data_IF_506025932599
#
_entry.id   IF_506025932599
#
_cell.length_a   1.000
_cell.length_b   1.000
_cell.length_c   1.000
_cell.angle_alpha   90.00
_cell.angle_beta   90.00
_cell.angle_gamma   90.00
#
_symmetry.space_group_name_H-M   'P 1'
#
loop_
_entity.id
_entity.type
_entity.pdbx_description
1 polymer ?
#
# COMPACT_ATOMS: atom_id res chain seq x y z
N UNK A 1 -14.06 -18.31 17.78
CA UNK A 1 -14.17 -16.68 18.27
C UNK A 1 -13.14 -15.82 17.75
N UNK A 2 -13.72 -15.27 16.47
CA UNK A 2 -12.85 -14.38 15.64
C UNK A 2 -12.09 -13.04 16.75
N UNK A 3 -11.23 -12.34 16.41
CA UNK A 3 -10.82 -11.30 17.17
C UNK A 3 -11.60 -10.21 16.62
N UNK A 4 -12.29 -10.16 15.87
CA UNK A 4 -13.48 -9.00 15.33
C UNK A 4 -14.69 -8.98 15.92
N UNK A 5 -15.40 -10.65 16.71
CA UNK A 5 -15.93 -11.12 17.34
C UNK A 5 -15.84 -10.85 19.12
N UNK A 6 -14.31 -10.76 19.29
CA UNK A 6 -14.11 -10.18 20.90
C UNK A 6 -13.99 -9.12 21.36
N UNK A 7 -14.33 -8.17 20.28
CA UNK A 7 -13.65 -6.84 20.59
C UNK A 7 -14.86 -6.45 19.98
N UNK A 8 -16.07 -6.64 19.33
CA UNK A 8 -17.26 -6.19 18.81
C UNK A 8 -17.63 -5.00 19.83
N UNK A 9 -17.51 -4.99 21.01
CA UNK A 9 -18.03 -3.85 22.48
C UNK A 9 -16.84 -2.67 21.92
N UNK A 10 -15.42 -2.47 21.00
CA UNK A 10 -14.74 -1.61 21.47
C UNK A 10 -15.15 -1.06 19.68
N UNK A 11 -15.80 0.40 19.48
CA UNK A 11 -15.84 0.71 18.61
C UNK A 11 -14.62 0.92 17.88
N UNK A 12 -13.41 1.54 18.21
CA UNK A 12 -12.26 2.04 17.87
C UNK A 12 -11.63 0.74 17.42
N UNK A 13 -11.33 -0.40 18.48
CA UNK A 13 -10.69 -1.58 17.47
C UNK A 13 -11.79 -1.87 16.56
N UNK A 14 -12.84 -1.87 16.60
CA UNK A 14 -13.39 -2.59 15.52
C UNK A 14 -13.57 -2.16 14.28
N UNK A 15 -13.33 -0.79 14.57
CA UNK A 15 -12.80 0.37 13.15
C UNK A 15 -11.55 -0.49 12.71
N UNK A 16 -10.70 -0.23 13.29
CA UNK A 16 -9.34 -0.64 13.24
C UNK A 16 -9.11 -2.10 12.03
N UNK A 17 -9.55 -3.06 12.87
CA UNK A 17 -9.85 -4.57 11.91
C UNK A 17 -10.71 -4.57 10.98
N UNK A 18 -12.12 -4.05 10.91
CA UNK A 18 -12.50 -3.80 10.27
C UNK A 18 -12.10 -3.11 8.22
N UNK A 19 -10.79 -2.04 8.71
CA UNK A 19 -10.68 -1.51 7.43
C UNK A 19 -9.64 -2.30 6.99
N UNK A 20 -8.66 -3.18 8.08
CA UNK A 20 -7.40 -4.42 7.91
C UNK A 20 -8.55 -5.31 6.84
N UNK A 21 -9.51 -5.95 7.19
CA UNK A 21 -9.89 -7.10 6.33
C UNK A 21 -10.57 -6.60 5.28
N UNK A 22 -11.52 -5.14 5.40
CA UNK A 22 -12.12 -4.92 4.00
C UNK A 22 -10.74 -4.40 2.92
N UNK A 23 -9.88 -4.09 3.28
CA UNK A 23 -8.82 -3.61 2.55
C UNK A 23 -8.05 -5.48 1.36
N UNK A 24 -8.31 -5.98 2.45
CA UNK A 24 -7.39 -7.51 1.99
C UNK A 24 -9.00 -8.33 1.41
N UNK A 25 -10.30 -7.99 1.31
CA UNK A 25 -11.34 -8.44 0.98
C UNK A 25 -11.16 -7.87 -0.30
N UNK A 26 -10.91 -6.28 -0.84
CA UNK A 26 -10.57 -5.93 -2.00
C UNK A 26 -10.17 -5.84 -2.77
N UNK A 27 -8.60 -6.32 -2.47
CA UNK A 27 -7.50 -6.97 -3.18
C UNK A 27 -7.50 -8.42 -3.37
N UNK A 28 -7.92 -9.38 -2.69
CA UNK A 28 -8.36 -10.70 -3.33
C UNK A 28 -9.69 -10.64 -4.07
N UNK A 29 -10.47 -9.75 -4.61
CA UNK A 29 -11.22 -9.50 -5.55
C UNK A 29 -10.34 -8.66 -6.97
N UNK A 30 -9.48 -8.54 -7.06
CA UNK A 30 -8.38 -7.60 -7.90
C UNK A 30 -8.62 -5.97 -7.89
N UNK A 31 -9.42 -6.14 -6.97
CA UNK A 31 -9.77 -4.11 -6.61
C UNK A 31 -8.32 -3.49 -5.89
N UNK A 32 -8.90 -2.17 -6.09
CA UNK A 32 -8.05 -1.48 -5.25
C UNK A 32 -8.48 -1.34 -3.62
N UNK A 33 -7.89 -1.13 -3.10
CA UNK A 33 -8.55 -0.61 -1.60
C UNK A 33 -8.57 0.55 -1.49
N UNK A 34 -9.58 0.83 -0.33
CA UNK A 34 -9.68 2.16 0.62
C UNK A 34 -8.62 2.82 1.25
N UNK A 35 -8.15 4.18 1.49
CA UNK A 35 -7.57 4.35 2.62
C UNK A 35 -7.14 3.64 3.77
N UNK A 36 -6.29 3.68 4.46
CA UNK A 36 -6.44 3.00 5.56
C UNK A 36 -5.90 4.24 6.96
N UNK A 37 -6.96 3.93 7.52
CA UNK A 37 -6.12 4.93 9.27
C UNK A 37 -4.93 4.10 9.48
N UNK A 38 -4.04 5.09 11.01
CA UNK A 38 -3.24 4.59 11.14
C UNK A 38 -3.44 3.48 12.29
N UNK A 39 -2.84 2.04 11.66
CA UNK A 39 -3.42 0.77 12.49
C UNK A 39 -2.33 0.54 13.65
N UNK A 40 -2.83 1.32 14.58
CA UNK A 40 -2.25 1.63 16.15
C UNK A 40 -3.56 1.01 17.04
N UNK A 41 -3.66 0.44 17.76
CA UNK A 41 -3.92 0.26 19.13
C UNK A 41 -3.95 2.22 19.65
N UNK A 42 -5.62 2.22 20.59
CA UNK A 42 -5.05 3.52 21.47
C UNK A 42 -3.69 3.41 22.28
N UNK A 43 -3.22 4.36 23.05
CA UNK A 43 -2.80 4.16 24.16
C UNK A 43 -3.30 3.59 25.14
N UNK A 44 -4.56 4.06 25.62
CA UNK A 44 -5.47 3.79 26.76
C UNK A 44 -6.55 2.16 26.78
N UNK A 45 -6.01 1.64 25.21
CA UNK A 45 -7.00 0.92 24.85
C UNK A 45 -7.00 -0.64 26.39
N UNK A 46 -5.98 -0.96 27.17
CA UNK A 46 -5.98 -1.46 28.52
C UNK A 46 -7.13 -1.20 28.94
N UNK A 47 -6.79 0.21 30.03
CA UNK A 47 -7.67 0.79 31.02
C UNK A 47 -9.07 0.68 30.29
N UNK A 48 -9.23 1.08 29.07
CA UNK A 48 -11.06 1.05 29.33
C UNK A 48 -11.49 -0.44 28.48
N UNK A 49 -10.96 -1.50 28.33
CA UNK A 49 -11.37 -2.88 28.20
C UNK A 49 -11.69 -3.07 29.62
N UNK A 50 -10.48 -2.81 30.93
CA UNK A 50 -10.88 -3.18 32.20
C UNK A 50 -11.70 -2.46 32.57
N UNK A 51 -12.04 -0.95 32.54
CA UNK A 51 -13.01 -0.51 32.81
C UNK A 51 -14.44 -0.88 32.56
N UNK A 52 -14.53 -1.40 31.43
CA UNK A 52 -15.91 -1.69 30.51
C UNK A 52 -16.34 -3.46 31.25
N UNK A 53 -15.13 -3.81 31.47
CA UNK A 53 -15.13 -5.49 32.29
C UNK A 53 -15.79 -5.53 33.90
N UNK A 54 -14.99 -3.91 34.52
CA UNK A 54 -15.48 -3.53 35.44
C UNK A 54 -17.11 -3.23 35.62
N UNK A 55 -17.36 -2.95 34.96
CA UNK A 55 -18.68 -1.86 34.74
C UNK A 55 -19.69 -2.91 34.70
N UNK A 56 -19.40 -4.16 33.94
CA UNK A 56 -20.33 -5.27 33.82
C UNK A 56 -20.24 -6.27 34.61
N UNK A 57 -19.33 -6.34 35.26
CA UNK A 57 -19.05 -7.51 36.19
C UNK A 57 -18.83 -6.99 37.31
N UNK A 58 -19.63 -7.22 38.64
CA UNK A 58 -18.69 -6.73 39.84
C UNK A 58 -17.27 -7.38 40.70
N UNK A 59 -16.93 -6.63 41.14
CA UNK A 59 -15.43 -6.88 41.65
C UNK A 59 -15.44 -8.41 42.37
N UNK A 60 -14.58 -9.56 41.53
CA UNK A 60 -14.44 -10.76 42.80
C UNK A 60 -15.62 -11.63 42.21
N UNK A 61 -16.48 -11.25 40.97
CA UNK A 61 -16.84 -11.97 39.80
C UNK A 61 -15.95 -12.92 38.87
N UNK A 62 -15.68 -14.02 39.34
CA UNK A 62 -14.78 -15.05 38.01
C UNK A 62 -15.15 -14.52 36.74
N UNK A 63 -15.97 -14.44 36.07
CA UNK A 63 -16.80 -14.00 35.08
C UNK A 63 -15.54 -12.51 34.53
N UNK A 64 -16.06 -12.00 35.04
CA UNK A 64 -15.07 -10.57 35.25
C UNK A 64 -13.87 -10.88 34.85
N UNK A 65 -12.75 -11.84 35.53
CA UNK A 65 -12.05 -12.35 35.07
C UNK A 65 -11.35 -13.38 34.15
N UNK A 66 -12.33 -13.86 33.80
CA UNK A 66 -12.10 -15.16 32.65
C UNK A 66 -12.40 -14.00 31.32
N UNK A 67 -13.65 -12.97 31.54
CA UNK A 67 -13.26 -12.15 29.91
C UNK A 67 -12.11 -11.59 29.99
N UNK A 68 -11.54 -10.50 30.99
CA UNK A 68 -10.59 -9.54 31.15
C UNK A 68 -9.44 -10.59 30.51
N UNK A 69 -9.15 -11.52 30.92
CA UNK A 69 -8.11 -12.92 30.52
C UNK A 69 -8.14 -13.00 29.30
N UNK A 70 -9.45 -13.11 28.60
CA UNK A 70 -9.55 -13.22 27.03
C UNK A 70 -9.03 -12.38 26.26
N UNK A 71 -9.52 -11.04 26.52
CA UNK A 71 -9.11 -9.52 26.41
C UNK A 71 -7.27 -9.30 26.49
N UNK A 72 -6.86 -9.98 27.11
CA UNK A 72 -5.42 -9.52 27.75
C UNK A 72 -4.67 -10.55 27.13
N UNK A 73 -5.15 -11.46 26.57
CA UNK A 73 -4.42 -13.14 25.93
C UNK A 73 -4.74 -12.59 24.43
N UNK A 74 -5.58 -11.57 23.85
CA UNK A 74 -5.94 -11.58 22.74
C UNK A 74 -5.57 -10.11 22.11
N UNK A 75 -5.53 -8.93 22.86
CA UNK A 75 -4.71 -7.82 22.80
C UNK A 75 -3.65 -8.01 22.14
N UNK A 76 -2.02 -8.35 22.65
CA UNK A 76 -1.10 -8.46 22.05
C UNK A 76 -0.87 -9.13 20.62
N UNK A 77 -1.97 -9.59 20.45
CA UNK A 77 -1.76 -10.52 18.97
C UNK A 77 -2.45 -9.62 18.01
N UNK A 78 -3.66 -8.97 18.24
CA UNK A 78 -4.31 -7.80 17.70
C UNK A 78 -3.18 -6.70 17.51
N UNK A 79 -2.51 -6.19 18.26
CA UNK A 79 -1.39 -5.18 18.06
C UNK A 79 -0.57 -5.51 16.66
N UNK A 80 0.23 -6.59 17.34
CA UNK A 80 0.98 -7.15 16.18
C UNK A 80 0.36 -7.33 15.00
N UNK A 81 -0.88 -8.19 14.66
CA UNK A 81 -1.23 -8.39 13.44
C UNK A 81 -1.60 -6.56 12.61
N UNK A 82 -2.24 -5.76 13.34
CA UNK A 82 -1.80 -4.61 12.65
C UNK A 82 -1.02 -4.02 12.56
N UNK A 83 -0.08 -3.73 13.25
CA UNK A 83 1.46 -3.32 12.84
C UNK A 83 2.34 -3.62 11.84
N UNK A 84 1.97 -5.53 11.89
CA UNK A 84 2.53 -6.18 10.69
C UNK A 84 1.70 -6.15 9.38
N UNK A 85 0.25 -5.25 9.48
CA UNK A 85 -0.59 -5.34 8.61
C UNK A 85 0.27 -4.76 7.08
N UNK A 86 1.06 -4.04 6.80
CA UNK A 86 2.37 -3.76 5.71
C UNK A 86 2.86 -4.74 5.39
N UNK A 87 3.81 -5.52 6.10
CA UNK A 87 4.16 -6.87 5.77
C UNK A 87 3.23 -7.69 5.26
N UNK A 88 2.38 -8.01 5.66
CA UNK A 88 1.16 -9.08 5.27
C UNK A 88 1.13 -8.40 3.49
N UNK A 89 0.79 -7.12 3.10
CA UNK A 89 0.40 -6.48 1.64
C UNK A 89 1.60 -7.07 1.13
N UNK A 90 2.84 -6.45 1.52
CA UNK A 90 4.30 -7.14 0.79
C UNK A 90 4.08 -8.68 0.56
N UNK A 91 3.65 -9.55 1.48
CA UNK A 91 4.04 -10.67 1.08
C UNK A 91 3.01 -11.20 0.30
N UNK A 92 1.71 -10.82 0.49
CA UNK A 92 0.61 -11.64 -0.01
C UNK A 92 0.37 -10.83 -1.26
N UNK A 93 0.55 -10.00 -1.95
CA UNK A 93 0.23 -8.93 -2.71
C UNK A 93 1.32 -8.51 -3.55
N UNK A 94 2.75 -8.22 -3.20
CA UNK A 94 3.85 -7.74 -3.30
C UNK A 94 3.13 -6.28 -3.81
N UNK A 95 2.58 -5.46 -3.10
CA UNK A 95 2.19 -4.16 -2.72
C UNK A 95 2.89 -3.20 -1.85
N UNK A 96 4.36 -3.30 -2.33
CA UNK A 96 5.09 -2.12 -1.29
C UNK A 96 4.84 -0.59 -0.82
N UNK A 97 3.84 -0.12 -1.84
CA UNK A 97 3.23 0.88 -1.44
C UNK A 97 1.95 1.19 -1.71
N UNK A 98 1.31 1.46 -0.41
CA UNK A 98 -0.42 1.61 -0.57
C UNK A 98 -1.03 2.40 -1.33
N UNK A 99 -1.21 1.44 -2.88
CA UNK A 99 -1.72 1.95 -3.92
C UNK A 99 -3.34 2.30 -3.47
N UNK A 100 -4.19 3.08 -3.00
CA UNK A 100 -5.63 3.17 -2.75
C UNK A 100 -6.49 3.64 -4.20
N UNK A 101 -7.41 3.35 -4.12
CA UNK A 101 -8.42 3.80 -4.90
C UNK A 101 -8.55 5.18 -5.29
N UNK A 102 -8.67 6.39 -4.34
CA UNK A 102 -9.14 7.51 -4.45
C UNK A 102 -7.38 8.24 -4.59
N UNK A 103 -6.40 7.73 -4.12
CA UNK A 103 -5.37 8.04 -4.43
C UNK A 103 -4.87 7.83 -6.18
N UNK A 104 -5.09 6.98 -6.69
CA UNK A 104 -5.11 6.34 -8.31
C UNK A 104 -6.44 7.78 -9.23
N UNK A 105 -7.70 7.35 -7.69
CA UNK A 105 -8.14 8.58 -9.29
C UNK A 105 -7.56 9.94 -8.95
N UNK A 106 -7.61 10.41 -8.10
CA UNK A 106 -6.75 11.90 -7.89
C UNK A 106 -5.35 11.61 -9.17
N UNK A 107 -4.69 10.93 -8.86
CA UNK A 107 -3.41 10.40 -10.30
C UNK A 107 -4.14 10.80 -11.16
N UNK A 108 -5.21 9.87 -12.05
CA UNK A 108 -5.54 10.07 -12.99
C UNK A 108 -6.74 11.71 -13.33
N UNK A 109 -6.91 12.13 -12.56
CA UNK A 109 -7.64 13.29 -12.88
C UNK A 109 -6.07 14.46 -13.10
N UNK A 110 -5.24 14.43 -12.37
CA UNK A 110 -4.09 14.93 -12.24
C UNK A 110 -3.71 15.19 -14.03
N UNK A 111 -3.62 13.80 -13.99
CA UNK A 111 -2.92 13.53 -15.53
C UNK A 111 -3.77 13.80 -16.72
N UNK A 112 -4.95 13.92 -16.59
CA UNK A 112 -6.18 14.33 -18.06
C UNK A 112 -5.91 13.80 -18.68
N UNK A 113 -6.08 12.12 -19.00
CA UNK A 113 -6.05 11.33 -19.86
C UNK A 113 -4.32 11.41 -20.85
N UNK A 114 -3.23 12.22 -20.44
CA UNK A 114 -1.93 12.14 -20.87
C UNK A 114 -1.31 11.37 -20.82
N UNK A 115 -0.55 10.64 -22.18
CA UNK A 115 0.00 9.52 -22.43
C UNK A 115 1.59 9.24 -20.87
N UNK A 116 1.39 8.29 -20.38
CA UNK A 116 2.27 8.01 -18.93
C UNK A 116 3.13 6.61 -19.08
N UNK A 117 3.80 6.74 -19.26
CA UNK A 117 5.23 5.70 -18.84
C UNK A 117 5.33 5.10 -17.30
N UNK A 118 5.30 4.10 -16.97
CA UNK A 118 5.39 3.63 -15.30
C UNK A 118 6.69 3.23 -15.77
N UNK A 119 7.83 3.58 -14.73
CA UNK A 119 8.93 2.70 -14.43
C UNK A 119 9.06 2.03 -13.19
N UNK A 120 9.73 1.17 -13.23
CA UNK A 120 10.03 0.61 -12.00
C UNK A 120 8.98 -0.04 -11.27
N UNK A 121 7.70 -0.29 -11.71
CA UNK A 121 6.30 -0.44 -11.64
C UNK A 121 6.06 -1.53 -10.93
N UNK A 122 6.74 -2.40 -10.26
CA UNK A 122 6.77 -3.76 -9.26
C UNK A 122 5.63 -4.57 -9.62
N UNK A 123 4.77 -4.84 -9.32
CA UNK A 123 3.29 -5.39 -9.29
C UNK A 123 2.11 -4.49 -10.67
N UNK A 124 2.82 -3.14 -10.81
CA UNK A 124 1.58 -2.52 -11.41
C UNK A 124 0.52 -1.60 -11.29
N UNK A 125 0.30 -1.37 -9.62
CA UNK A 125 -0.68 -1.06 -8.96
C UNK A 125 -0.96 0.50 -9.21
N UNK A 126 -0.05 1.18 -9.39
CA UNK A 126 -0.59 2.62 -10.23
C UNK A 126 -0.74 2.27 -11.60
N UNK A 127 -0.54 1.82 -12.55
CA UNK A 127 -1.51 1.67 -13.80
C UNK A 127 -2.36 0.96 -13.69
N UNK A 128 -2.36 -0.13 -12.98
CA UNK A 128 -3.46 -0.93 -12.84
C UNK A 128 -4.75 0.43 -12.33
N UNK A 129 -3.99 1.30 -11.38
CA UNK A 129 -5.19 2.31 -11.05
C UNK A 129 -5.96 3.76 -12.11
N UNK A 130 -4.75 3.99 -12.55
CA UNK A 130 -4.79 4.62 -14.02
C UNK A 130 -5.77 4.02 -14.91
N UNK A 131 -5.46 2.63 -15.16
CA UNK A 131 -6.64 1.90 -15.88
C UNK A 131 -8.08 1.59 -15.83
N UNK A 132 -7.73 1.54 -14.26
CA UNK A 132 -9.59 1.48 -14.18
C UNK A 132 -9.86 2.77 -13.74
N UNK A 133 -9.59 3.88 -13.67
CA UNK A 133 -10.34 5.33 -13.92
C UNK A 133 -10.32 5.47 -15.49
N UNK A 134 -9.48 5.48 -16.56
CA UNK A 134 -9.68 5.64 -17.60
C UNK A 134 -9.09 4.58 -18.57
N UNK A 135 -10.05 3.77 -19.18
CA UNK A 135 -9.47 2.39 -19.80
C UNK A 135 -8.79 2.83 -21.30
N UNK A 136 -9.07 3.96 -21.86
CA UNK A 136 -8.17 4.26 -22.97
C UNK A 136 -7.03 5.56 -23.06
N UNK A 137 -6.59 5.48 -21.84
CA UNK A 137 -5.23 6.42 -21.76
C UNK A 137 -4.40 5.58 -22.09
N UNK A 138 -3.46 5.80 -22.87
CA UNK A 138 -1.70 5.15 -22.83
C UNK A 138 -0.91 5.11 -21.34
N UNK A 139 -0.80 3.64 -21.57
CA UNK A 139 0.00 3.84 -20.28
C UNK A 139 1.16 2.56 -20.85
N UNK A 140 2.29 2.62 -20.53
CA UNK A 140 3.26 1.74 -20.51
C UNK A 140 3.66 1.71 -19.39
N UNK A 141 3.77 0.37 -18.34
CA UNK A 141 4.04 -0.13 -17.48
C UNK A 141 5.22 -0.94 -17.10
N UNK A 142 6.55 -0.83 -16.90
CA UNK A 142 7.79 -1.53 -17.32
C UNK A 142 8.35 -1.96 -15.59
N UNK A 143 8.95 -2.70 -15.75
CA UNK A 143 9.75 -3.56 -14.08
C UNK A 143 10.82 -4.23 -15.22
N UNK A 144 11.93 -4.01 -14.20
CA UNK A 144 13.10 -4.81 -14.72
C UNK A 144 12.93 -6.46 -14.08
N UNK A 145 11.91 -6.49 -13.47
CA UNK A 145 11.59 -7.79 -12.39
C UNK A 145 13.15 -8.85 -12.28
N UNK A 146 14.31 -7.19 -11.52
CA UNK A 146 15.40 -8.24 -10.75
C UNK A 146 15.28 -8.55 -9.82
N UNK A 147 13.98 -7.37 -8.81
CA UNK A 147 13.98 -8.15 -7.46
C UNK A 147 13.36 -9.47 -7.16
N UNK A 148 12.68 -10.18 -8.21
CA UNK A 148 11.74 -11.46 -8.22
C UNK A 148 12.31 -12.73 -7.61
N UNK A 149 13.54 -12.54 -7.47
CA UNK A 149 14.21 -13.91 -6.72
C UNK A 149 14.39 -13.49 -5.12
N UNK A 150 14.57 -12.09 -4.91
CA UNK A 150 14.52 -11.56 -3.75
C UNK A 150 13.64 -11.60 -2.99
N UNK A 151 12.27 -11.20 -3.37
CA UNK A 151 10.91 -10.39 -2.80
C UNK A 151 9.97 -10.61 -4.00
N UNK A 152 8.12 -10.54 -3.27
CA UNK A 152 7.25 -10.96 -4.27
C UNK A 152 7.07 -9.30 -5.31
N UNK A 153 7.84 -8.58 -5.79
CA UNK A 153 8.09 -7.67 -6.87
C UNK A 153 8.16 -8.33 -7.76
N UNK A 154 7.12 -8.20 -8.57
CA UNK A 154 7.28 -8.57 -10.36
C UNK A 154 7.02 -9.54 -9.93
N UNK A 155 6.15 -10.57 -9.42
CA UNK A 155 5.88 -11.76 -9.13
C UNK A 155 4.50 -12.22 -9.36
N UNK A 156 4.02 -10.99 -8.99
CA UNK A 156 2.20 -11.34 -8.82
C UNK A 156 1.62 -9.74 -9.70
N UNK A 157 2.22 -9.89 -10.63
CA UNK A 157 1.67 -8.41 -11.96
C UNK A 157 0.04 -8.51 -11.79
N UNK A 158 -0.46 -7.58 -11.24
CA UNK A 158 -1.91 -6.55 -11.15
C UNK A 158 -2.40 -6.30 -12.81
N UNK A 159 -1.47 -5.95 -13.24
CA UNK A 159 -1.58 -5.67 -14.93
C UNK A 159 -0.73 -5.84 -16.05
N UNK A 160 -0.79 -5.61 -17.34
CA UNK A 160 0.36 -6.10 -17.99
C UNK A 160 1.62 -5.07 -17.77
N UNK A 161 3.01 -6.12 -17.33
CA UNK A 161 3.95 -5.41 -17.51
C UNK A 161 4.58 -5.62 -18.47
N UNK A 162 5.70 -4.67 -18.91
CA UNK A 162 6.92 -5.04 -19.76
C UNK A 162 8.18 -5.27 -19.13
N UNK A 163 9.06 -6.60 -19.41
CA UNK A 163 10.31 -6.75 -18.80
C UNK A 163 11.37 -5.91 -19.46
N UNK A 164 11.66 -4.56 -18.94
CA UNK A 164 12.20 -3.74 -19.43
C UNK A 164 13.40 -2.62 -17.87
N UNK A 165 14.42 -2.76 -18.12
CA UNK A 165 14.62 -1.69 -16.77
C UNK A 165 14.38 0.44 -17.45
N UNK A 166 14.27 0.97 -16.30
CA UNK A 166 13.91 1.81 -16.08
C UNK A 166 14.40 3.14 -17.40
N UNK A 167 15.92 3.11 -17.48
CA UNK A 167 16.83 3.26 -18.45
C UNK A 167 16.35 3.01 -20.04
N UNK A 168 16.54 1.74 -20.07
CA UNK A 168 16.13 0.88 -21.51
C UNK A 168 14.57 1.59 -22.05
N UNK A 169 13.52 1.86 -21.00
CA UNK A 169 12.09 2.04 -20.86
C UNK A 169 11.97 3.33 -21.61
N UNK A 170 12.64 4.17 -21.05
CA UNK A 170 12.46 5.39 -21.07
C UNK A 170 13.26 6.13 -22.88
N UNK A 171 14.51 5.59 -22.96
CA UNK A 171 14.67 5.45 -24.43
C UNK A 171 13.58 4.76 -25.89
N UNK A 172 12.97 3.98 -24.84
CA UNK A 172 12.19 3.51 -25.80
C UNK A 172 10.56 3.79 -26.03
N UNK A 173 10.03 4.71 -24.95
CA UNK A 173 9.07 5.40 -24.44
C UNK A 173 9.15 7.11 -24.69
N UNK A 174 9.93 7.46 -24.29
CA UNK A 174 9.90 8.95 -23.77
C UNK A 174 9.58 10.05 -24.68
N UNK A 175 9.41 9.30 -26.30
CA UNK A 175 8.58 10.17 -27.39
C UNK A 175 7.61 10.36 -27.28
N UNK A 176 7.22 9.23 -26.50
CA UNK A 176 5.59 8.91 -26.87
C UNK A 176 4.68 9.08 -25.57
N UNK A 177 5.35 9.89 -24.56
CA UNK A 177 4.74 10.36 -23.35
C UNK A 177 4.76 11.95 -22.87
N UNK A 178 4.01 12.39 -21.84
CA UNK A 178 3.77 13.30 -21.34
C UNK A 178 4.77 13.07 -20.14
N UNK A 179 4.26 12.59 -19.01
CA UNK A 179 4.62 11.73 -18.11
C UNK A 179 5.30 10.62 -17.59
N UNK A 180 6.44 10.42 -17.05
CA UNK A 180 7.30 9.42 -16.30
C UNK A 180 7.18 9.29 -14.65
N UNK A 181 6.11 8.16 -14.62
CA UNK A 181 6.52 7.91 -13.15
C UNK A 181 7.34 6.92 -12.39
N UNK A 182 7.60 7.23 -11.31
CA UNK A 182 8.69 6.66 -10.71
C UNK A 182 8.45 6.28 -9.29
N UNK A 183 7.37 5.17 -8.78
CA UNK A 183 7.27 5.02 -7.38
C UNK A 183 8.18 4.16 -6.45
N UNK A 184 8.11 4.78 -5.27
CA UNK A 184 9.14 3.95 -4.52
C UNK A 184 10.75 3.21 -4.91
N UNK A 185 11.20 4.34 -5.66
CA UNK A 185 13.08 3.48 -6.02
C UNK A 185 13.76 3.16 -4.82
N UNK A 186 14.34 2.18 -4.55
CA UNK A 186 15.23 1.67 -3.56
C UNK A 186 16.57 2.92 -3.26
N UNK A 187 16.97 3.01 -2.03
CA UNK A 187 17.53 4.22 -1.46
C UNK A 187 18.88 3.97 -1.54
N UNK A 188 19.68 2.51 -2.20
CA UNK A 188 20.71 1.99 -2.59
C UNK A 188 21.01 2.17 -4.02
N UNK A 189 20.46 2.99 -4.98
CA UNK A 189 20.92 2.90 -6.06
C UNK A 189 21.01 4.08 -6.57
N UNK A 190 21.63 4.62 -7.92
CA UNK A 190 21.89 5.92 -8.42
C UNK A 190 20.78 6.21 -9.95
N UNK A 191 19.90 5.09 -9.83
CA UNK A 191 18.57 4.96 -11.14
C UNK A 191 18.42 5.82 -11.33
N UNK A 192 17.59 6.17 -9.65
CA UNK A 192 16.09 7.59 -9.72
C UNK A 192 16.99 8.79 -10.60
N UNK A 193 18.69 9.50 -9.88
CA UNK A 193 19.39 10.16 -10.70
C UNK A 193 19.71 10.04 -11.86
N UNK A 194 19.82 8.74 -12.49
CA UNK A 194 20.59 8.81 -14.12
C UNK A 194 19.15 8.70 -15.00
N UNK A 195 18.03 8.43 -14.31
CA UNK A 195 16.76 8.51 -14.78
C UNK A 195 16.55 10.26 -14.64
N UNK A 196 16.69 10.79 -13.68
CA UNK A 196 16.56 12.14 -13.87
C UNK A 196 17.42 13.03 -15.01
N UNK A 197 18.57 12.88 -15.07
CA UNK A 197 19.85 13.25 -15.83
C UNK A 197 19.60 12.81 -17.31
N UNK A 198 18.93 11.69 -17.50
CA UNK A 198 18.25 11.15 -19.26
C UNK A 198 17.22 11.82 -19.61
N UNK A 199 16.51 12.14 -18.53
CA UNK A 199 14.58 13.16 -18.84
C UNK A 199 15.37 14.67 -19.28
N UNK A 200 16.42 15.21 -18.62
CA UNK A 200 16.41 16.75 -18.34
C UNK A 200 17.44 17.12 -20.13
N UNK A 201 18.03 15.72 -20.36
CA UNK A 201 18.72 16.18 -21.43
C UNK A 201 18.41 15.90 -22.72
N UNK A 202 18.14 14.29 -22.78
CA UNK A 202 16.84 13.78 -23.49
C UNK A 202 15.62 14.51 -24.17
N UNK A 203 14.79 14.43 -23.03
CA UNK A 203 13.12 14.85 -22.79
C UNK A 203 12.30 15.86 -21.95
N UNK A 204 13.60 17.10 -22.20
CA UNK A 204 13.03 17.94 -21.47
C UNK A 204 11.47 18.17 -20.97
N UNK A 205 11.03 18.07 -22.38
CA UNK A 205 9.39 18.30 -21.98
C UNK A 205 8.45 17.15 -21.28
N UNK A 206 9.18 16.14 -20.85
CA UNK A 206 8.40 15.13 -20.20
C UNK A 206 8.32 15.44 -18.70
N UNK A 207 7.37 15.19 -18.10
CA UNK A 207 7.47 15.57 -16.78
C UNK A 207 7.69 14.58 -15.93
N UNK A 208 7.82 14.50 -14.95
CA UNK A 208 8.80 13.53 -14.08
C UNK A 208 8.00 13.51 -12.85
N UNK A 209 7.06 12.35 -12.59
CA UNK A 209 6.12 12.34 -11.13
C UNK A 209 6.72 11.25 -10.21
N UNK A 210 7.80 12.44 -8.80
CA UNK A 210 8.32 11.15 -7.98
C UNK A 210 7.53 10.55 -7.28
N UNK A 211 7.18 9.19 -6.84
CA UNK A 211 6.36 9.13 -5.58
C UNK A 211 7.04 8.05 -4.33
N UNK A 212 7.22 8.56 -3.56
CA UNK A 212 8.23 8.01 -2.48
C UNK A 212 7.80 9.33 -1.05
N UNK A 213 8.94 8.66 -0.07
CA UNK A 213 8.88 9.32 0.88
C UNK A 213 9.93 10.73 1.32
N UNK A 214 9.36 11.58 1.46
CA UNK A 214 10.06 13.00 1.14
C UNK A 214 11.09 13.12 2.56
N UNK A 215 12.44 13.34 2.20
CA UNK A 215 13.70 12.78 3.00
C UNK A 215 13.41 11.42 3.63
N UNK A 216 13.00 10.83 3.10
CA UNK A 216 12.70 9.15 4.06
C UNK A 216 13.94 7.99 3.02
N UNK A 217 13.58 6.90 3.67
CA UNK A 217 14.72 5.79 2.77
C UNK A 217 14.21 5.37 1.45
N UNK A 218 13.98 6.35 0.74
CA UNK A 218 13.36 6.38 -0.79
C UNK A 218 13.19 7.09 -1.98
N UNK A 219 14.08 7.20 -2.77
CA UNK A 219 14.24 7.74 -3.95
C UNK A 219 15.96 9.28 -3.18
N UNK A 220 17.16 8.38 -4.00
CA UNK A 220 18.24 9.67 -3.70
C UNK A 220 18.01 10.83 -3.96
#
# INVERSE_FOLDING_TARGET
MSARDLFDDFPEIKYLINNALESDRLLKSGLLPQPLPTLLLPDDIQDTIFNQVNQQYPKDDPRGDQLWNKYSAALPKLDRALRNFRDYLEDTYGMWSYVNAPFAKALADYLDGSPVLEIMAGNGYISKGLRNNNANQQIYTTDSQAWTKENETGKHPVTKIEKLDAISAIKKYGDQVEYVIMSWAPDKGETDWDVLQLLRQNYPDVKFLVIGEKNGATNS
#
